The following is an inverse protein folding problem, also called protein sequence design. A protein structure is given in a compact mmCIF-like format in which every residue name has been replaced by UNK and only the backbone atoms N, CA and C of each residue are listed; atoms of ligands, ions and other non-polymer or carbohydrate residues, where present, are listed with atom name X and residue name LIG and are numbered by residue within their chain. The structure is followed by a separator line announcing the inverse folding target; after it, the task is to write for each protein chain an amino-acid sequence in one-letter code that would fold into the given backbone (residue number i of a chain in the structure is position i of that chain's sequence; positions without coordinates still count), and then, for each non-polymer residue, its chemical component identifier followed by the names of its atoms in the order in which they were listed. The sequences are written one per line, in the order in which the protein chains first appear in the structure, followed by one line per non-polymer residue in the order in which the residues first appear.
data_IF_216320183236
#
_entry.id   IF_216320183236
#
_cell.length_a   1.000
_cell.length_b   1.000
_cell.length_c   1.000
_cell.angle_alpha   90.00
_cell.angle_beta   90.00
_cell.angle_gamma   90.00
#
_symmetry.space_group_name_H-M   'P 1'
#
loop_
_entity.id
_entity.type
_entity.pdbx_description
1 polymer ?
#
# COMPACT_ATOMS: atom_id res chain seq x y z
N UNK A 1 -2.86 -0.12 24.02
CA UNK A 1 -1.56 -0.59 23.61
C UNK A 1 -0.53 -0.42 25.29
N UNK A 2 -0.67 0.88 25.04
CA UNK A 2 0.03 1.71 26.26
C UNK A 2 0.28 0.98 27.36
N UNK A 3 -0.25 0.34 27.83
CA UNK A 3 -0.50 -0.56 28.92
C UNK A 3 -0.26 -1.68 29.19
N UNK A 4 -0.47 -2.34 28.27
CA UNK A 4 0.11 -3.59 28.00
C UNK A 4 1.43 -3.82 27.97
N UNK A 5 1.81 -2.68 27.08
CA UNK A 5 3.46 -2.58 26.56
C UNK A 5 4.15 -2.30 27.95
N UNK A 6 3.55 -1.49 29.04
CA UNK A 6 4.15 -1.06 29.99
C UNK A 6 4.05 -2.16 31.56
N UNK A 7 2.83 -3.23 31.66
CA UNK A 7 3.06 -3.94 32.10
C UNK A 7 3.73 -5.40 31.43
N UNK A 8 4.25 -5.30 30.46
CA UNK A 8 5.26 -5.82 29.72
C UNK A 8 6.18 -6.08 29.49
N UNK A 9 6.92 -4.68 30.16
CA UNK A 9 8.41 -3.75 29.52
C UNK A 9 9.17 -4.74 29.92
N UNK A 10 9.75 -5.47 30.88
CA UNK A 10 10.46 -6.16 31.45
C UNK A 10 10.62 -7.46 30.43
N UNK A 11 9.63 -7.90 29.62
CA UNK A 11 9.61 -9.30 28.89
C UNK A 11 9.97 -9.15 27.54
N UNK A 12 10.18 -8.19 27.00
CA UNK A 12 10.65 -7.50 26.18
C UNK A 12 12.22 -7.18 26.09
N UNK A 13 12.75 -7.99 24.93
CA UNK A 13 14.15 -8.42 25.15
C UNK A 13 14.74 -6.57 25.00
N UNK A 14 15.72 -5.87 25.38
CA UNK A 14 16.34 -4.74 25.56
C UNK A 14 17.06 -4.84 23.97
N UNK A 15 16.81 -4.29 22.94
CA UNK A 15 17.81 -4.25 21.25
C UNK A 15 19.20 -3.74 21.99
N UNK A 16 19.19 -2.95 22.72
CA UNK A 16 20.63 -2.25 22.58
C UNK A 16 21.70 -2.99 23.75
N UNK A 17 21.24 -4.18 24.44
CA UNK A 17 21.72 -5.55 25.08
C UNK A 17 21.87 -6.24 23.98
N UNK A 18 20.90 -6.63 23.00
CA UNK A 18 21.38 -7.53 21.80
C UNK A 18 22.50 -7.10 20.84
N UNK A 19 22.46 -6.00 20.85
CA UNK A 19 23.78 -4.96 20.01
C UNK A 19 24.88 -5.03 20.44
N UNK A 20 25.22 -5.19 22.11
CA UNK A 20 26.22 -4.92 22.74
C UNK A 20 26.90 -6.71 22.64
N UNK A 21 25.84 -7.20 23.33
CA UNK A 21 26.00 -9.30 22.90
C UNK A 21 26.59 -9.37 21.53
N UNK A 22 26.23 -9.06 20.55
CA UNK A 22 26.79 -9.17 19.56
C UNK A 22 28.18 -8.16 19.16
N UNK A 23 28.07 -7.41 19.19
CA UNK A 23 29.59 -6.56 19.60
C UNK A 23 30.46 -7.07 20.13
N UNK A 24 30.51 -8.70 20.68
CA UNK A 24 31.74 -9.10 21.90
C UNK A 24 31.70 -10.19 21.25
N UNK A 25 31.33 -10.78 20.11
CA UNK A 25 31.16 -11.72 19.24
C UNK A 25 31.63 -11.53 18.13
N UNK A 26 32.91 -11.65 17.67
CA UNK A 26 34.22 -10.64 16.76
C UNK A 26 33.87 -11.37 15.25
N UNK A 27 32.77 -12.00 15.25
CA UNK A 27 32.49 -12.55 13.59
C UNK A 27 31.01 -11.74 13.23
N UNK A 28 31.55 -10.92 13.35
CA UNK A 28 30.71 -9.25 12.46
C UNK A 28 30.79 -9.78 10.89
N UNK A 29 30.58 -10.37 9.75
CA UNK A 29 31.09 -10.22 8.54
C UNK A 29 31.13 -8.59 8.09
N UNK A 30 32.22 -8.36 8.37
CA UNK A 30 32.36 -6.63 7.71
C UNK A 30 32.12 -6.60 6.62
N UNK A 31 30.72 -6.44 5.64
CA UNK A 31 30.02 -6.37 4.67
C UNK A 31 30.96 -5.18 3.77
N UNK A 32 31.91 -5.51 2.69
CA UNK A 32 32.55 -4.60 2.19
C UNK A 32 31.81 -3.31 1.96
N UNK A 33 32.34 -1.95 1.39
CA UNK A 33 31.75 -1.06 1.26
C UNK A 33 31.12 -1.09 0.00
N UNK A 34 31.25 -1.76 -0.90
CA UNK A 34 30.68 -1.87 -2.20
C UNK A 34 29.05 -2.52 -2.02
N UNK A 35 29.28 -3.48 -0.88
CA UNK A 35 28.06 -4.41 -1.23
C UNK A 35 26.82 -3.34 -0.26
N UNK A 36 27.42 -2.88 1.17
CA UNK A 36 26.67 -1.37 1.65
C UNK A 36 26.16 -0.66 0.55
N UNK A 37 26.87 -0.46 -0.86
CA UNK A 37 26.40 0.37 -1.56
C UNK A 37 25.45 0.13 -2.50
N UNK A 38 25.97 -1.14 -2.62
CA UNK A 38 24.71 -1.60 -3.26
C UNK A 38 23.20 -2.03 -2.69
N UNK A 39 23.31 -2.76 -1.71
CA UNK A 39 22.18 -2.71 -0.78
C UNK A 39 21.34 -1.06 -0.69
N UNK A 40 22.28 -0.09 -0.37
CA UNK A 40 21.21 1.50 0.09
C UNK A 40 20.72 1.27 -1.25
N UNK A 41 21.65 1.78 -2.24
CA UNK A 41 21.01 2.56 -3.62
C UNK A 41 19.65 0.73 -4.23
N UNK A 42 19.23 -0.03 -3.60
CA UNK A 42 18.41 -1.10 -3.93
C UNK A 42 17.27 -0.56 -2.92
N UNK A 43 17.96 0.16 -1.76
CA UNK A 43 16.81 0.11 -1.30
C UNK A 43 15.64 1.48 -1.08
N UNK A 44 16.78 3.04 -1.39
CA UNK A 44 16.46 3.98 -2.19
C UNK A 44 15.32 3.61 -3.44
N UNK A 45 15.84 2.96 -4.65
CA UNK A 45 15.13 2.63 -5.79
C UNK A 45 13.70 1.97 -4.93
N UNK A 46 13.28 1.10 -4.37
CA UNK A 46 12.88 0.76 -3.87
C UNK A 46 11.21 1.92 -3.33
N UNK A 47 12.23 2.40 -2.15
CA UNK A 47 11.27 3.65 -1.99
C UNK A 47 10.86 4.76 -2.75
N UNK A 48 11.62 4.92 -3.76
CA UNK A 48 11.37 5.95 -4.96
C UNK A 48 10.18 5.27 -5.23
N UNK A 49 10.12 4.12 -6.09
CA UNK A 49 9.28 3.44 -6.53
C UNK A 49 7.65 3.21 -5.61
N UNK A 50 7.73 2.89 -4.44
CA UNK A 50 6.61 2.53 -3.65
C UNK A 50 5.79 3.83 -2.96
N UNK A 51 6.58 5.28 -3.16
CA UNK A 51 6.35 6.59 -2.83
C UNK A 51 4.65 6.32 -3.83
N UNK A 52 4.65 6.27 -5.46
CA UNK A 52 3.94 6.55 -6.14
C UNK A 52 2.88 5.22 -5.95
N UNK A 53 3.01 4.39 -5.08
CA UNK A 53 2.42 3.24 -4.52
C UNK A 53 0.98 3.75 -3.65
N UNK A 54 1.81 4.41 -2.66
CA UNK A 54 1.29 5.18 -1.77
C UNK A 54 0.25 6.55 -1.93
N UNK A 55 0.71 7.08 -2.74
CA UNK A 55 0.19 8.21 -3.44
C UNK A 55 -1.26 7.65 -3.80
N UNK A 56 -1.09 6.79 -4.78
CA UNK A 56 -2.60 5.75 -5.35
C UNK A 56 -3.60 5.44 -4.07
N UNK A 57 -2.48 4.44 -3.44
CA UNK A 57 -3.27 3.52 -2.42
C UNK A 57 -4.09 4.52 -1.11
N UNK A 58 -3.75 5.47 -0.67
CA UNK A 58 -4.05 6.34 -0.19
C UNK A 58 -5.15 7.55 -0.26
N UNK A 59 -5.31 7.29 -1.56
CA UNK A 59 -6.80 7.96 -2.17
C UNK A 59 -8.13 7.24 -1.42
N UNK A 60 -7.94 5.70 -1.03
CA UNK A 60 -8.75 5.22 -0.35
C UNK A 60 -9.66 6.30 0.81
N UNK A 61 -8.75 6.96 1.77
CA UNK A 61 -8.91 7.60 2.59
C UNK A 61 -9.35 9.25 2.48
N UNK A 62 -9.11 9.48 0.55
CA UNK A 62 -9.80 11.13 0.47
C UNK A 62 -10.48 10.75 -0.79
N UNK A 63 -10.19 10.32 -1.97
CA UNK A 63 -10.55 10.59 -3.36
C UNK A 63 -12.20 9.39 -3.45
N UNK A 64 -12.05 8.03 -2.76
CA UNK A 64 -12.72 7.15 -2.48
C UNK A 64 -14.16 7.67 -1.58
N UNK A 65 -13.36 8.47 -0.38
CA UNK A 65 -14.73 8.75 0.26
C UNK A 65 -15.65 9.74 -0.39
N UNK A 66 -14.71 11.11 -1.07
CA UNK A 66 -15.62 11.90 -1.78
C UNK A 66 -16.33 11.02 -2.68
N UNK A 67 -15.93 10.19 -3.54
CA UNK A 67 -16.80 9.47 -4.42
C UNK A 67 -17.90 8.80 -3.83
N UNK A 68 -17.58 8.26 -2.43
CA UNK A 68 -18.57 7.57 -1.99
C UNK A 68 -19.70 8.68 -1.50
N UNK A 69 -19.50 9.87 -1.34
CA UNK A 69 -20.66 11.14 -0.66
C UNK A 69 -21.29 11.15 -2.24
N UNK A 70 -20.90 11.42 -3.35
CA UNK A 70 -21.48 12.09 -4.11
C UNK A 70 -21.58 10.89 -5.28
N UNK A 71 -21.08 10.26 -5.52
CA UNK A 71 -21.51 9.11 -6.55
C UNK A 71 -22.25 7.79 -6.32
N UNK A 72 -22.60 7.96 -4.76
CA UNK A 72 -22.64 6.44 -4.25
C UNK A 72 -23.79 6.59 -4.14
N UNK A 73 -24.63 5.33 -4.11
CA UNK A 73 -26.51 5.45 -3.29
C UNK A 73 -26.18 5.08 -1.93
N UNK A 74 -25.78 5.79 -0.98
CA UNK A 74 -25.31 5.20 0.24
C UNK A 74 -27.13 4.21 1.35
N UNK A 75 -27.92 4.64 0.40
CA UNK A 75 -28.95 3.27 0.75
C UNK A 75 -28.95 1.86 1.00
N UNK A 76 -28.17 0.97 2.00
CA UNK A 76 -28.24 -0.13 1.68
C UNK A 76 -29.34 -1.07 2.75
N UNK A 77 -30.10 -1.62 1.79
CA UNK A 77 -31.40 -2.41 2.17
C UNK A 77 -32.07 -1.69 3.12
N UNK A 78 -32.50 -0.41 2.52
CA UNK A 78 -33.53 0.40 3.38
C UNK A 78 -32.77 1.40 4.46
N UNK A 79 -31.53 1.27 4.49
CA UNK A 79 -30.89 2.10 5.35
C UNK A 79 -29.49 2.84 5.23
N UNK A 80 -29.71 4.38 5.36
CA UNK A 80 -29.10 5.09 5.33
C UNK A 80 -27.82 4.84 6.03
N UNK A 81 -26.48 4.67 4.90
CA UNK A 81 -24.95 4.55 5.35
C UNK A 81 -24.27 5.90 5.29
N UNK A 82 -23.79 5.81 6.00
CA UNK A 82 -22.29 7.14 6.47
C UNK A 82 -21.45 6.89 4.95
N UNK A 83 -21.00 7.99 3.82
CA UNK A 83 -20.10 7.46 3.33
C UNK A 83 -18.76 7.29 3.91
N UNK A 84 -18.30 7.58 5.46
CA UNK A 84 -17.57 7.45 5.96
C UNK A 84 -17.17 6.17 6.77
N UNK A 85 -18.19 5.25 6.71
CA UNK A 85 -18.36 4.08 7.18
C UNK A 85 -17.63 3.01 5.80
N UNK A 86 -17.39 3.50 4.95
CA UNK A 86 -16.61 2.83 3.61
C UNK A 86 -15.00 2.79 4.33
N UNK A 87 -14.63 3.93 4.58
CA UNK A 87 -12.93 3.86 5.12
C UNK A 87 -13.17 2.26 6.13
N UNK A 88 -14.50 2.33 6.89
CA UNK A 88 -13.17 0.76 7.84
C UNK A 88 -13.82 -0.43 7.45
N UNK A 89 -14.04 -0.33 6.38
CA UNK A 89 -13.90 -1.93 5.34
C UNK A 89 -12.51 -1.89 5.23
N UNK A 90 -11.30 -1.02 5.23
CA UNK A 90 -10.22 -1.08 4.75
C UNK A 90 -9.47 -2.02 5.91
N UNK A 91 -9.23 -1.63 7.36
CA UNK A 91 -9.40 -2.40 8.38
C UNK A 91 -9.94 -3.52 8.69
N UNK A 92 -11.29 -4.03 8.65
CA UNK A 92 -12.33 -4.95 8.80
C UNK A 92 -11.18 -5.95 7.78
N UNK A 93 -11.46 -5.87 6.54
CA UNK A 93 -10.67 -6.62 5.59
C UNK A 93 -9.52 -6.85 5.98
N UNK A 94 -8.76 -5.82 6.21
CA UNK A 94 -7.30 -6.16 6.79
C UNK A 94 -7.04 -7.32 7.80
N UNK A 95 -7.81 -7.08 9.22
CA UNK A 95 -8.46 -8.23 10.31
C UNK A 95 -8.52 -9.67 9.59
N UNK A 96 -9.77 -9.71 8.67
CA UNK A 96 -10.28 -10.87 8.35
C UNK A 96 -9.42 -11.45 6.66
N UNK A 97 -8.49 -10.81 5.90
CA UNK A 97 -7.97 -11.45 4.85
C UNK A 97 -6.60 -11.82 5.61
N UNK A 98 -5.66 -11.09 6.50
CA UNK A 98 -4.56 -11.48 6.83
C UNK A 98 -3.89 -12.98 7.19
N UNK A 99 -5.36 -13.61 7.93
CA UNK A 99 -5.38 -14.98 7.94
C UNK A 99 -4.85 -16.03 6.60
N UNK A 100 -5.64 -15.37 5.84
CA UNK A 100 -6.10 -15.97 4.49
C UNK A 100 -4.60 -15.72 3.51
N UNK A 101 -4.27 -14.13 3.24
CA UNK A 101 -2.69 -14.10 2.78
C UNK A 101 -1.96 -14.94 2.99
N UNK A 102 -1.62 -14.99 4.82
CA UNK A 102 -0.72 -15.51 5.09
C UNK A 102 -1.05 -17.06 5.76
N UNK A 103 -1.81 -17.58 4.50
CA UNK A 103 -2.38 -19.15 4.69
C UNK A 103 -1.70 -19.27 3.12
N UNK A 104 -2.36 -18.73 2.24
CA UNK A 104 -1.31 -18.59 0.76
C UNK A 104 -0.19 -18.79 0.77
N UNK A 105 0.72 -17.37 1.34
CA UNK A 105 1.99 -17.52 1.46
C UNK A 105 2.64 -19.04 2.02
N UNK A 106 2.00 -19.83 3.09
CA UNK A 106 2.53 -20.75 3.65
C UNK A 106 2.28 -21.74 2.46
N UNK A 107 1.01 -22.04 1.83
CA UNK A 107 1.22 -23.30 1.15
C UNK A 107 1.68 -23.24 -0.30
N UNK A 108 1.71 -22.26 -0.40
CA UNK A 108 3.39 -21.72 -1.80
C UNK A 108 4.82 -22.08 -0.81
N UNK A 109 5.07 -21.65 0.38
CA UNK A 109 6.08 -22.11 0.57
C UNK A 109 6.81 -23.43 0.78
N UNK A 110 5.49 -24.19 1.14
CA UNK A 110 5.25 -25.48 1.47
C UNK A 110 5.47 -26.41 -0.21
N UNK A 111 4.85 -25.66 -1.10
CA UNK A 111 5.12 -25.66 -2.82
C UNK A 111 6.35 -25.86 -3.24
N UNK A 112 7.42 -25.26 -2.22
CA UNK A 112 8.83 -24.28 -3.13
C UNK A 112 8.48 -23.10 -3.99
N UNK A 113 7.16 -23.00 -4.07
CA UNK A 113 7.31 -21.87 -5.17
C UNK A 113 6.58 -20.90 -5.16
N UNK A 114 7.01 -19.91 -3.55
CA UNK A 114 7.07 -19.06 -3.02
C UNK A 114 7.49 -17.77 -3.79
N UNK A 115 6.80 -16.50 -4.53
CA UNK A 115 7.54 -15.83 -4.37
C UNK A 115 8.70 -14.93 -3.80
N UNK A 116 9.61 -14.64 -4.76
CA UNK A 116 10.36 -13.53 -4.31
C UNK A 116 10.05 -12.46 -3.33
N UNK A 117 10.29 -11.69 -2.28
CA UNK A 117 9.58 -10.29 -1.53
C UNK A 117 9.74 -9.20 -2.40
N UNK A 118 10.39 -8.64 -3.17
CA UNK A 118 10.01 -7.90 -4.24
C UNK A 118 9.03 -8.37 -5.67
N UNK A 119 8.80 -9.53 -5.82
CA UNK A 119 7.54 -9.93 -6.74
C UNK A 119 6.87 -9.64 -6.15
N UNK A 120 6.64 -10.06 -5.00
CA UNK A 120 5.36 -9.92 -4.26
C UNK A 120 4.83 -8.51 -3.93
N UNK A 121 5.41 -7.76 -3.80
CA UNK A 121 5.35 -6.32 -3.76
C UNK A 121 4.83 -6.32 -4.99
N UNK A 122 5.68 -6.42 -6.46
CA UNK A 122 5.35 -5.90 -7.59
C UNK A 122 3.45 -6.51 -8.11
N UNK A 123 3.39 -7.83 -7.25
CA UNK A 123 1.79 -8.34 -7.47
C UNK A 123 1.12 -7.75 -6.71
N UNK A 124 1.47 -6.94 -5.77
CA UNK A 124 0.78 -6.20 -5.33
C UNK A 124 -0.09 -4.73 -5.81
N UNK A 125 1.17 -3.97 -6.35
CA UNK A 125 0.91 -3.20 -7.02
C UNK A 125 -0.18 -2.90 -8.36
N UNK A 126 0.29 -4.10 -8.69
CA UNK A 126 -1.02 -4.63 -9.86
C UNK A 126 -2.46 -4.96 -9.78
N UNK A 127 -2.47 -5.57 -8.48
CA UNK A 127 -3.66 -5.83 -7.79
C UNK A 127 -4.19 -4.60 -7.50
N UNK A 128 -3.62 -3.63 -6.81
CA UNK A 128 -4.35 -2.16 -6.54
C UNK A 128 -4.73 -1.67 -7.59
N UNK A 129 -3.83 -1.77 -9.01
CA UNK A 129 -4.20 -1.42 -10.42
C UNK A 129 -5.50 -1.80 -11.03
N UNK A 130 -6.03 -3.01 -10.69
CA UNK A 130 -6.73 -3.49 -10.89
C UNK A 130 -7.89 -3.48 -10.01
N UNK A 131 -8.51 -2.86 -8.73
CA UNK A 131 -8.89 -2.08 -8.33
C UNK A 131 -9.10 -0.52 -8.48
N UNK A 132 -8.24 0.33 -8.61
CA UNK A 132 -9.03 1.64 -9.63
C UNK A 132 -9.11 1.67 -10.86
N UNK A 133 -8.87 0.36 -11.75
CA UNK A 133 -9.44 0.21 -13.12
C UNK A 133 -10.97 -0.19 -12.81
N UNK A 134 -11.38 -0.95 -12.01
CA UNK A 134 -12.79 -0.66 -11.77
C UNK A 134 -13.40 0.14 -11.45
N UNK A 135 -12.50 1.25 -10.90
CA UNK A 135 -13.85 2.25 -10.36
C UNK A 135 -13.44 2.94 -11.67
N UNK A 136 -12.18 2.87 -12.73
CA UNK A 136 -12.26 3.80 -14.14
C UNK A 136 -13.38 3.15 -14.66
N UNK A 137 -13.58 2.20 -14.75
CA UNK A 137 -14.78 1.26 -15.97
C UNK A 137 -16.46 1.74 -15.41
N UNK A 138 -16.51 1.43 -14.29
CA UNK A 138 -17.60 1.69 -13.36
C UNK A 138 -18.28 2.88 -13.55
N UNK A 139 -16.97 3.79 -13.28
CA UNK A 139 -18.03 5.47 -13.66
C UNK A 139 -18.38 5.98 -14.88
N UNK A 140 -16.63 5.09 -15.65
CA UNK A 140 -17.04 5.60 -17.75
C UNK A 140 -18.48 5.00 -18.20
N UNK A 141 -18.77 3.45 -17.73
CA UNK A 141 -19.96 2.81 -18.04
C UNK A 141 -21.35 3.68 -17.25
N UNK A 142 -21.46 4.10 -16.09
CA UNK A 142 -21.81 4.81 -15.87
C UNK A 142 -22.32 6.16 -16.10
N UNK A 143 -21.63 6.84 -17.33
CA UNK A 143 -21.49 8.33 -17.05
C UNK A 143 -21.18 9.19 -16.15
N UNK A 144 -20.69 8.65 -15.58
CA UNK A 144 -20.96 10.13 -14.06
C UNK A 144 -20.45 11.28 -14.44
N UNK A 145 -21.15 12.39 -14.16
CA UNK A 145 -20.66 13.74 -14.49
C UNK A 145 -19.78 13.99 -13.59
N UNK A 146 -19.33 15.42 -14.32
CA UNK A 146 -17.78 15.92 -13.60
C UNK A 146 -18.58 16.10 -12.50
N UNK A 147 -16.86 16.73 -11.08
CA UNK A 147 -17.48 17.26 -9.93
C UNK A 147 -17.98 18.49 -10.05
N UNK A 148 -17.44 19.23 -10.91
CA UNK A 148 -18.52 20.53 -11.21
C UNK A 148 -19.77 20.72 -11.62
N UNK A 149 -20.16 19.79 -12.11
CA UNK A 149 -21.74 19.58 -12.51
C UNK A 149 -22.51 19.26 -11.33
N UNK A 150 -21.56 18.40 -10.61
CA UNK A 150 -22.22 18.24 -9.21
C UNK A 150 -22.62 19.37 -8.30
N UNK A 151 -22.07 20.59 -8.28
CA UNK A 151 -21.44 21.22 -7.28
C UNK A 151 -23.08 22.16 -8.31
N UNK A 152 -22.72 22.10 -9.39
CA UNK A 152 -24.01 23.22 -9.99
C UNK A 152 -25.39 22.73 -9.95
N UNK A 153 -25.52 21.36 -9.50
CA UNK A 153 -26.82 20.69 -9.41
C UNK A 153 -27.38 20.26 -7.90
N UNK A 154 -26.26 20.58 -7.19
CA UNK A 154 -26.78 20.77 -5.66
C UNK A 154 -26.27 18.85 -5.38
N UNK A 155 -26.92 17.76 -6.22
CA UNK A 155 -26.70 16.36 -6.37
C UNK A 155 -25.60 15.83 -7.41
N UNK A 156 -25.50 14.40 -7.89
CA UNK A 156 -25.56 13.70 -8.91
C UNK A 156 -26.88 13.13 -9.37
N UNK A 157 -26.92 13.56 -10.43
CA UNK A 157 -28.10 13.02 -11.25
C UNK A 157 -28.08 11.47 -11.34
N UNK A 158 -26.81 10.57 -11.41
CA UNK A 158 -26.61 9.47 -11.43
C UNK A 158 -25.75 8.95 -10.73
N UNK A 159 -26.54 7.85 -9.84
CA UNK A 159 -25.21 6.98 -8.66
C UNK A 159 -25.10 5.47 -9.03
N UNK A 160 -23.89 4.99 -8.38
CA UNK A 160 -23.43 4.02 -8.38
C UNK A 160 -24.22 3.04 -7.43
N UNK A 161 -24.00 1.95 -7.42
CA UNK A 161 -23.93 0.84 -6.39
C UNK A 161 -23.18 0.81 -5.57
N UNK A 162 -23.31 0.73 -3.88
CA UNK A 162 -22.04 0.81 -2.81
C UNK A 162 -21.53 -0.65 -2.91
N UNK A 163 -21.62 -1.96 -3.99
CA UNK A 163 -20.84 -2.45 -4.35
C UNK A 163 -19.54 -2.28 -4.75
N UNK A 164 -19.95 -1.06 -6.03
CA UNK A 164 -18.13 -0.97 -6.46
C UNK A 164 -17.59 -0.51 -5.74
N UNK A 165 -17.67 0.32 -4.74
CA UNK A 165 -16.67 0.47 -3.76
C UNK A 165 -16.38 -0.91 -2.55
N UNK A 166 -17.09 -1.28 -2.47
CA UNK A 166 -16.81 -2.91 -1.60
C UNK A 166 -15.63 -3.53 -2.00
N UNK A 167 -15.79 -3.68 -3.59
CA UNK A 167 -15.25 -4.27 -3.97
C UNK A 167 -13.80 -3.81 -3.99
N UNK A 168 -13.52 -2.61 -4.96
CA UNK A 168 -12.79 -1.65 -4.78
C UNK A 168 -11.64 -1.78 -3.01
N UNK A 169 -12.43 -1.42 -1.98
CA UNK A 169 -11.93 -1.41 -1.37
C UNK A 169 -11.08 -3.04 -0.48
N UNK A 170 -12.17 -3.82 -1.42
CA UNK A 170 -11.81 -5.71 -0.99
C UNK A 170 -10.01 -5.54 -1.74
N UNK A 171 -10.15 -5.00 -2.65
CA UNK A 171 -8.91 -5.17 -3.44
C UNK A 171 -7.61 -4.34 -2.92
N UNK A 172 -8.43 -3.48 -3.09
CA UNK A 172 -6.93 -2.56 -2.54
C UNK A 172 -6.87 -3.08 -0.90
N UNK A 173 -7.14 -3.22 -0.29
CA UNK A 173 -6.92 -3.93 0.55
C UNK A 173 -6.22 -5.45 0.80
N UNK A 174 -6.56 -6.68 -0.33
CA UNK A 174 -5.38 -7.44 -0.62
C UNK A 174 -3.83 -6.80 -1.36
N UNK A 175 -4.46 -6.13 -1.95
CA UNK A 175 -2.58 -5.57 -2.70
C UNK A 175 -1.87 -4.60 -1.69
N UNK A 176 -2.70 -4.43 -1.11
CA UNK A 176 -1.68 -3.77 0.96
C UNK A 176 -1.17 -4.96 1.36
N UNK A 177 -2.28 -5.95 1.92
CA UNK A 177 -1.49 -6.96 2.50
C UNK A 177 -0.13 -7.71 1.62
N UNK A 178 -0.17 -7.34 0.25
CA UNK A 178 1.25 -7.44 -0.19
C UNK A 178 2.03 -6.77 -0.27
N UNK A 179 2.11 -5.28 0.33
CA UNK A 179 3.34 -4.47 0.50
C UNK A 179 3.65 -4.39 1.50
N UNK A 180 2.64 -3.66 2.40
CA UNK A 180 3.41 -3.44 3.92
C UNK A 180 3.71 -4.29 4.69
N UNK A 181 3.42 -5.20 5.20
CA UNK A 181 4.40 -6.35 5.58
C UNK A 181 5.33 -6.37 4.99
N UNK A 182 5.42 -6.66 3.87
CA UNK A 182 6.45 -7.58 3.04
C UNK A 182 7.65 -6.41 3.13
N UNK A 183 7.23 -4.96 2.87
CA UNK A 183 7.93 -3.99 2.61
C UNK A 183 8.97 -3.70 3.80
N UNK A 184 8.22 -4.17 4.62
CA UNK A 184 8.77 -3.59 6.51
C UNK A 184 9.69 -4.76 6.17
N UNK A 185 10.13 -6.12 5.98
CA UNK A 185 10.45 -7.25 6.15
C UNK A 185 11.58 -7.64 5.04
N UNK A 186 11.23 -6.75 3.48
CA UNK A 186 12.48 -6.49 2.91
C UNK A 186 13.46 -5.57 2.89
N UNK A 187 13.05 -4.15 3.98
CA UNK A 187 13.85 -3.20 4.32
C UNK A 187 14.78 -4.12 5.84
N UNK A 188 14.14 -4.32 6.29
CA UNK A 188 15.13 -5.45 7.45
C UNK A 188 15.92 -6.25 6.93
N UNK A 189 16.14 -7.51 5.95
CA UNK A 189 16.84 -8.01 4.83
C UNK A 189 17.55 -7.46 4.43
N UNK A 190 17.22 -6.41 3.76
CA UNK A 190 18.13 -5.71 2.95
C UNK A 190 19.45 -4.96 3.56
N UNK A 191 18.62 -4.06 4.28
CA UNK A 191 19.46 -3.35 4.85
C UNK A 191 20.81 -3.45 5.91
N UNK A 192 21.93 -2.69 5.86
CA UNK A 192 23.07 -3.06 6.30
C UNK A 192 22.61 -2.79 7.92
N UNK A 193 23.45 -3.99 8.77
CA UNK A 193 22.77 -3.62 10.19
C UNK A 193 23.59 -2.30 10.51
N UNK A 194 24.42 -1.46 10.11
CA UNK A 194 24.54 -0.39 11.38
C UNK A 194 23.46 0.61 10.46
N UNK A 195 22.70 0.73 9.32
CA UNK A 195 21.73 1.43 8.96
C UNK A 195 20.16 0.97 8.33
N UNK A 196 19.67 0.22 9.65
CA UNK A 196 18.74 -1.01 9.92
C UNK A 196 17.36 0.10 10.29
N UNK A 197 18.22 1.11 11.17
CA UNK A 197 16.73 1.80 11.53
C UNK A 197 16.57 2.97 10.54
N UNK A 198 17.56 3.60 9.84
CA UNK A 198 17.34 4.47 9.24
C UNK A 198 16.47 4.37 7.98
N UNK A 199 16.91 2.69 7.28
CA UNK A 199 16.05 2.32 6.70
C UNK A 199 15.09 1.89 7.05
N UNK A 200 14.53 1.30 8.06
CA UNK A 200 13.05 1.16 8.35
C UNK A 200 12.56 3.02 8.25
N UNK A 201 13.01 3.79 8.70
CA UNK A 201 12.41 5.54 8.85
C UNK A 201 12.67 6.37 7.59
N UNK A 202 13.16 4.96 6.23
CA UNK A 202 13.01 5.45 4.96
C UNK A 202 12.24 4.68 4.56
N UNK A 203 11.83 3.47 4.61
CA UNK A 203 10.42 3.33 4.06
C UNK A 203 9.27 3.84 4.49
N UNK A 204 9.06 4.08 6.29
CA UNK A 204 8.21 4.89 6.45
C UNK A 204 8.09 7.01 5.94
N UNK A 205 8.90 6.83 5.94
CA UNK A 205 8.94 8.26 4.97
C UNK A 205 8.69 8.12 3.61
N UNK A 206 8.86 7.16 2.79
CA UNK A 206 8.48 7.40 1.26
C UNK A 206 7.23 6.97 1.77
N UNK A 207 6.12 6.30 2.36
CA UNK A 207 4.74 6.27 2.59
C UNK A 207 4.19 7.99 3.00
N UNK A 208 5.18 8.69 3.75
CA UNK A 208 4.92 9.99 3.96
C UNK A 208 4.41 11.19 3.31
N UNK A 209 5.87 10.46 2.17
CA UNK A 209 5.79 11.51 0.36
C UNK A 209 4.62 11.08 -0.35
N UNK A 210 4.55 9.66 -0.17
CA UNK A 210 3.22 9.42 -0.97
C UNK A 210 1.83 10.00 -0.60
N UNK A 211 1.49 10.15 0.82
CA UNK A 211 0.68 10.59 1.56
C UNK A 211 0.77 12.60 1.16
N UNK A 212 1.71 13.47 0.78
CA UNK A 212 1.79 14.25 1.02
C UNK A 212 1.21 14.48 -0.41
N UNK A 213 1.55 13.80 -1.37
CA UNK A 213 1.12 13.84 -2.56
C UNK A 213 -0.56 13.08 -3.39
N UNK A 214 -1.27 13.28 -1.78
CA UNK A 214 -3.08 13.19 -2.15
C UNK A 214 -3.38 14.41 -2.40
N UNK A 215 -3.25 15.00 -2.32
CA UNK A 215 -3.67 16.89 -2.65
C UNK A 215 -3.79 17.02 -4.34
N UNK A 216 -2.50 16.05 -5.11
CA UNK A 216 -2.83 15.88 -6.04
C UNK A 216 -4.26 15.02 -7.07
N UNK A 217 -4.12 14.18 -5.93
CA UNK A 217 -5.76 13.41 -6.35
C UNK A 217 -6.91 14.31 -5.91
N UNK A 218 -7.17 15.00 -5.55
CA UNK A 218 -8.06 15.73 -4.70
C UNK A 218 -8.14 16.77 -6.03
N UNK A 219 -7.06 17.50 -6.91
CA UNK A 219 -7.41 18.17 -7.76
C UNK A 219 -7.60 17.65 -8.77
N UNK A 220 -7.41 16.99 -9.22
CA UNK A 220 -7.55 15.59 -10.63
C UNK A 220 -9.28 15.46 -10.43
N UNK A 221 -9.43 15.16 -9.23
CA UNK A 221 -11.00 15.14 -8.57
C UNK A 221 -11.87 15.84 -9.20
N UNK A 222 -11.38 17.21 -8.69
CA UNK A 222 -12.30 18.60 -9.37
C UNK A 222 -12.08 19.00 -10.45
N UNK A 223 -10.98 18.38 -11.51
CA UNK A 223 -10.67 19.25 -12.63
C UNK A 223 -11.05 18.50 -13.45
N UNK A 224 -10.85 17.18 -13.66
CA UNK A 224 -10.49 16.41 -14.54
C UNK A 224 -12.46 15.28 -14.56
N UNK A 225 -12.73 14.52 -15.47
CA UNK A 225 -13.98 13.21 -15.28
C UNK A 225 -13.07 12.21 -14.86
N UNK A 226 -14.60 12.05 -13.39
CA UNK A 226 -14.01 11.02 -12.77
C UNK A 226 -13.09 9.44 -13.16
N UNK A 227 -13.37 8.68 -13.99
CA UNK A 227 -12.92 7.74 -14.55
C UNK A 227 -11.49 8.27 -15.30
N UNK A 228 -11.30 9.60 -15.65
CA UNK A 228 -9.50 9.52 -15.53
C UNK A 228 -9.05 9.65 -14.48
N UNK A 229 -9.37 10.45 -13.42
CA UNK A 229 -9.03 10.61 -12.01
C UNK A 229 -8.32 9.19 -11.78
N UNK A 230 -9.72 8.24 -11.61
CA UNK A 230 -8.92 6.41 -11.52
C UNK A 230 -7.87 6.05 -12.10
N UNK A 231 -7.57 6.38 -13.21
CA UNK A 231 -7.07 5.88 -14.49
C UNK A 231 -5.76 6.81 -14.05
N UNK A 232 -5.51 7.79 -13.68
CA UNK A 232 -4.25 8.38 -13.32
C UNK A 232 -3.35 7.05 -12.25
N UNK A 233 -4.09 7.00 -11.49
CA UNK A 233 -3.92 5.88 -10.15
C UNK A 233 -3.98 4.30 -10.85
N UNK A 234 -4.49 4.12 -12.01
CA UNK A 234 -4.02 2.97 -12.34
C UNK A 234 -2.99 3.32 -13.18
N UNK A 235 -2.46 4.20 -14.00
CA UNK A 235 -1.07 4.27 -14.41
C UNK A 235 0.11 4.24 -13.76
N UNK A 236 0.01 4.83 -12.44
CA UNK A 236 1.16 5.11 -11.00
C UNK A 236 1.18 3.85 -10.63
N UNK A 237 0.54 2.99 -10.50
CA UNK A 237 -0.06 1.55 -9.46
C UNK A 237 0.97 0.95 -10.98
N UNK A 238 0.68 0.94 -11.78
CA UNK A 238 1.01 -0.17 -13.27
C UNK A 238 2.86 0.70 -13.44
N UNK A 239 3.16 1.82 -13.43
CA UNK A 239 4.84 2.40 -13.57
C UNK A 239 5.22 1.91 -12.06
N UNK A 240 4.91 1.80 -11.19
CA UNK A 240 5.54 1.37 -9.94
C UNK A 240 5.70 -0.45 -10.37
N UNK A 241 4.51 -0.94 -10.53
CA UNK A 241 4.73 -2.53 -10.70
C UNK A 241 5.93 -3.03 -11.77
N UNK A 242 5.61 -2.37 -12.93
CA UNK A 242 6.69 -2.78 -13.90
C UNK A 242 7.97 -2.20 -13.81
N UNK A 243 8.60 -0.97 -13.29
CA UNK A 243 9.64 -0.47 -12.19
C UNK A 243 10.09 -1.46 -11.53
N UNK A 244 8.92 -2.13 -10.54
CA UNK A 244 9.80 -3.70 -9.32
C UNK A 244 10.06 -4.28 -10.13
N UNK A 245 9.00 -5.15 -11.41
CA UNK A 245 9.88 -6.08 -12.19
C UNK A 245 10.92 -5.80 -12.83
N UNK A 246 11.21 -4.62 -13.65
CA UNK A 246 12.34 -4.13 -14.06
C UNK A 246 13.18 -4.54 -13.21
N UNK A 247 13.32 -4.09 -12.21
CA UNK A 247 14.90 -3.99 -11.21
C UNK A 247 14.28 -5.43 -10.46
N UNK A 248 13.98 -6.85 -10.35
CA UNK A 248 13.39 -7.76 -9.79
C UNK A 248 14.70 -8.21 -9.47
N UNK A 249 15.40 -8.74 -10.64
CA UNK A 249 16.65 -9.70 -10.67
C UNK A 249 17.75 -9.21 -9.43
N UNK A 250 17.99 -7.61 -9.97
CA UNK A 250 18.98 -7.21 -9.23
C UNK A 250 18.48 -7.29 -7.67
N UNK A 251 17.43 -6.78 -7.42
CA UNK A 251 16.83 -6.83 -6.02
C UNK A 251 16.80 -8.20 -5.28
N UNK A 252 16.66 -9.13 -5.99
CA UNK A 252 16.81 -11.11 -5.78
C UNK A 252 18.20 -11.11 -5.52
N UNK A 253 18.90 -10.64 -6.45
CA UNK A 253 20.86 -10.48 -6.22
C UNK A 253 20.95 -9.92 -4.94
N UNK A 254 20.83 -8.64 -4.57
CA UNK A 254 20.96 -8.07 -3.36
C UNK A 254 20.06 -8.45 -1.92
N UNK A 255 19.12 -9.26 -2.03
CA UNK A 255 18.13 -9.58 -1.09
C UNK A 255 18.57 -10.76 -0.63
N UNK A 256 19.75 -11.50 -1.11
CA UNK A 256 20.37 -13.19 -1.10
C UNK A 256 21.61 -12.64 -0.07
#
# INVERSE_FOLDING_TARGET
SLVIFVINRKKFPDPSKKVAAKAGDATAVEMSAQEVRQRMYALFAVFGVVIFFWFSFHQNGLTLTYFAKEYTDLNLFGMAISAELFQSLNPIFVVSLTPVIMAVFAAQRAKGKEPSTPRKIAIGMGIAATGFLIMAIGSYVSNLPMHKDIIALGTSPVKVTPLLLMVTYLILTVAELYISPLGISFVSKVAPPKYQGIMQGGWLGATAIGNQLLVIGAILYESIPIWMTWTVFVVACCISMFTMLFMLKWLEKVAK
#
